data_IF_295346008741
#
_entry.id   IF_295346008741
#
_cell.length_a   1.000
_cell.length_b   1.000
_cell.length_c   1.000
_cell.angle_alpha   90.00
_cell.angle_beta   90.00
_cell.angle_gamma   90.00
#
_symmetry.space_group_name_H-M   'P 1'
#
loop_
_entity.id
_entity.type
_entity.pdbx_description
1 polymer ?
#
# COMPACT_ATOMS: atom_id res chain seq x y z
N UNK A 1 2.70 -37.73 -16.85
CA UNK A 1 1.97 -36.49 -17.14
C UNK A 1 0.95 -36.06 -15.87
N UNK A 2 0.14 -36.96 -15.11
CA UNK A 2 -0.69 -37.05 -13.79
C UNK A 2 -0.22 -37.18 -12.61
N UNK A 3 0.29 -36.90 -12.41
CA UNK A 3 1.45 -37.24 -10.84
C UNK A 3 1.54 -35.74 -10.52
N UNK A 4 3.02 -35.29 -11.66
CA UNK A 4 3.48 -33.90 -11.43
C UNK A 4 2.81 -32.49 -11.21
N UNK A 5 1.35 -32.58 -12.09
CA UNK A 5 0.41 -31.51 -11.69
C UNK A 5 -0.16 -31.30 -10.70
N UNK A 6 -1.23 -32.50 -9.92
CA UNK A 6 -1.18 -32.49 -8.58
C UNK A 6 -0.23 -31.76 -7.28
N UNK A 7 0.70 -31.47 -7.56
CA UNK A 7 1.95 -30.94 -6.42
C UNK A 7 1.75 -29.24 -7.32
N UNK A 8 1.56 -29.02 -8.02
CA UNK A 8 1.53 -27.38 -8.52
C UNK A 8 0.30 -27.00 -8.07
N UNK A 9 -0.85 -27.66 -7.89
CA UNK A 9 -2.22 -27.12 -7.77
C UNK A 9 -2.77 -26.69 -6.29
N UNK A 10 -2.23 -27.25 -5.67
CA UNK A 10 -2.26 -27.47 -4.37
C UNK A 10 -2.83 -26.52 -3.42
N UNK A 11 -2.84 -25.05 -4.12
CA UNK A 11 -3.64 -23.89 -3.91
C UNK A 11 -5.24 -23.53 -4.78
N UNK A 12 -5.41 -24.42 -5.40
CA UNK A 12 -6.98 -24.42 -5.89
C UNK A 12 -8.00 -24.05 -5.47
N UNK A 13 -7.85 -25.09 -4.22
CA UNK A 13 -9.26 -24.90 -3.40
C UNK A 13 -9.33 -23.19 -2.47
N UNK A 14 -8.40 -22.63 -2.55
CA UNK A 14 -8.14 -21.04 -1.87
C UNK A 14 -9.05 -19.89 -3.06
N UNK A 15 -8.77 -20.52 -4.15
CA UNK A 15 -9.91 -19.45 -5.11
C UNK A 15 -11.32 -19.62 -5.02
N UNK A 16 -11.48 -21.34 -4.82
CA UNK A 16 -13.07 -21.66 -4.00
C UNK A 16 -13.69 -20.63 -2.98
N UNK A 17 -12.41 -21.18 -2.09
CA UNK A 17 -12.84 -20.27 -0.62
C UNK A 17 -12.80 -19.00 -0.50
N UNK A 18 -11.95 -18.16 -1.11
CA UNK A 18 -12.48 -16.84 -1.51
C UNK A 18 -13.81 -17.03 -2.39
N UNK A 19 -13.80 -17.19 -3.11
CA UNK A 19 -15.30 -17.06 -3.78
C UNK A 19 -16.73 -16.97 -3.02
N UNK A 20 -16.43 -18.17 -2.34
CA UNK A 20 -17.69 -18.48 -1.44
C UNK A 20 -17.55 -17.24 -0.02
N UNK A 21 -16.53 -16.42 0.30
CA UNK A 21 -16.63 -15.42 0.83
C UNK A 21 -17.21 -14.47 0.65
N UNK A 22 -17.18 -14.11 -0.96
CA UNK A 22 -18.39 -13.29 -1.70
C UNK A 22 -19.81 -13.17 -2.09
N UNK A 23 -20.14 -14.63 -1.39
CA UNK A 23 -21.69 -15.31 -1.20
C UNK A 23 -22.91 -13.48 -0.52
N UNK A 24 -23.60 -12.91 -1.24
CA UNK A 24 -24.30 -12.01 -1.14
C UNK A 24 -25.36 -12.02 0.05
N UNK A 25 -25.61 -13.67 0.06
CA UNK A 25 -26.53 -14.10 0.93
C UNK A 25 -26.10 -13.86 2.29
N UNK A 26 -24.82 -14.19 2.15
CA UNK A 26 -24.42 -14.92 3.41
C UNK A 26 -22.62 -14.33 3.28
N UNK A 27 -22.55 -12.99 3.24
CA UNK A 27 -21.27 -12.84 3.34
C UNK A 27 -20.09 -13.12 3.91
N UNK A 28 -18.73 -13.04 4.06
CA UNK A 28 -17.90 -13.41 4.79
C UNK A 28 -16.85 -12.83 4.87
N UNK A 29 -16.01 -11.94 5.48
CA UNK A 29 -15.41 -11.36 5.30
C UNK A 29 -13.74 -12.05 5.77
N UNK A 30 -12.37 -11.98 4.88
CA UNK A 30 -11.63 -12.77 4.96
C UNK A 30 -10.02 -12.04 4.73
N UNK A 31 -8.96 -12.62 5.04
CA UNK A 31 -7.64 -12.22 5.12
C UNK A 31 -6.87 -13.47 4.33
N UNK A 32 -6.53 -13.27 2.99
CA UNK A 32 -5.71 -13.99 2.44
C UNK A 32 -4.36 -14.01 2.65
N UNK A 33 -3.61 -14.66 3.20
CA UNK A 33 -2.47 -15.16 3.71
C UNK A 33 -1.53 -15.89 2.56
N UNK A 34 -1.01 -14.67 1.67
CA UNK A 34 -0.10 -15.34 0.52
C UNK A 34 1.17 -14.42 0.45
N UNK A 35 1.98 -15.24 0.49
CA UNK A 35 3.59 -14.93 0.32
C UNK A 35 3.85 -14.22 -1.43
N UNK A 36 5.60 -13.21 -1.36
CA UNK A 36 5.92 -12.87 -2.72
C UNK A 36 5.96 -14.20 -3.80
N UNK A 37 5.42 -14.22 -4.50
CA UNK A 37 4.42 -14.98 -6.12
C UNK A 37 4.07 -16.12 -5.58
N UNK A 38 2.93 -16.23 -4.87
CA UNK A 38 2.12 -17.31 -4.55
C UNK A 38 0.81 -16.80 -5.25
N UNK A 39 0.95 -15.59 -5.90
CA UNK A 39 -0.22 -15.20 -7.39
C UNK A 39 -1.84 -14.86 -6.48
N UNK A 40 -1.38 -13.82 -5.45
CA UNK A 40 -2.62 -12.78 -4.66
C UNK A 40 -3.24 -12.14 -5.69
N UNK A 41 -2.78 -11.83 -6.95
CA UNK A 41 -3.35 -10.99 -7.86
C UNK A 41 -4.32 -11.50 -9.01
N UNK A 42 -3.68 -12.79 -8.94
CA UNK A 42 -4.39 -14.24 -9.77
C UNK A 42 -5.26 -14.67 -9.51
N UNK A 43 -5.50 -14.95 -8.26
CA UNK A 43 -6.64 -15.40 -7.36
C UNK A 43 -7.49 -14.34 -6.99
N UNK A 44 -7.26 -12.91 -7.13
CA UNK A 44 -8.22 -11.58 -7.15
C UNK A 44 -9.10 -11.91 -8.27
N UNK A 45 -8.29 -11.90 -9.15
CA UNK A 45 -8.49 -11.68 -10.93
C UNK A 45 -9.89 -12.74 -11.22
N UNK A 46 -9.24 -13.98 -10.85
CA UNK A 46 -10.19 -15.19 -11.20
C UNK A 46 -11.28 -15.23 -10.72
N UNK A 47 -11.27 -14.85 -9.18
CA UNK A 47 -12.43 -14.60 -8.15
C UNK A 47 -13.57 -13.59 -8.78
N UNK A 48 -13.01 -12.40 -9.14
CA UNK A 48 -13.67 -11.29 -9.31
C UNK A 48 -14.37 -11.49 -11.04
N UNK A 49 -13.35 -12.16 -11.70
CA UNK A 49 -14.58 -12.94 -12.96
C UNK A 49 -15.12 -13.67 -12.86
N UNK A 50 -15.18 -14.57 -12.02
CA UNK A 50 -16.30 -15.83 -11.26
C UNK A 50 -17.26 -15.30 -11.12
N UNK A 51 -17.24 -13.72 -10.16
CA UNK A 51 -18.27 -13.82 -9.57
C UNK A 51 -19.05 -12.29 -10.83
N UNK A 52 -18.07 -11.66 -11.77
CA UNK A 52 -19.11 -11.09 -12.74
C UNK A 52 -20.03 -11.47 -13.45
N UNK A 53 -19.01 -13.27 -13.95
CA UNK A 53 -20.16 -14.80 -14.50
C UNK A 53 -21.52 -14.95 -13.84
N UNK A 54 -21.44 -14.80 -12.71
CA UNK A 54 -22.54 -15.17 -11.72
C UNK A 54 -23.34 -14.46 -11.60
N UNK A 55 -23.32 -12.77 -11.13
CA UNK A 55 -23.77 -11.88 -10.11
C UNK A 55 -23.64 -10.20 -11.27
N UNK A 56 -22.57 -10.55 -12.01
CA UNK A 56 -22.95 -9.09 -12.68
C UNK A 56 -23.51 -8.48 -13.23
N UNK A 57 -24.80 -9.38 -13.53
CA UNK A 57 -26.24 -8.63 -14.77
C UNK A 57 -27.03 -7.97 -13.40
N UNK A 58 -27.23 -8.79 -12.03
CA UNK A 58 -27.58 -8.01 -10.95
C UNK A 58 -27.07 -7.16 -9.93
N UNK A 59 -25.67 -6.55 -9.96
CA UNK A 59 -24.79 -5.63 -9.64
C UNK A 59 -25.31 -4.66 -10.57
N UNK A 60 -25.21 -4.73 -11.82
CA UNK A 60 -25.30 -3.68 -12.32
C UNK A 60 -26.69 -3.27 -12.43
N UNK A 61 -27.95 -3.89 -12.15
CA UNK A 61 -29.30 -3.60 -12.08
C UNK A 61 -29.60 -3.02 -10.86
N UNK A 62 -28.89 -3.29 -10.14
CA UNK A 62 -28.59 -2.89 -8.71
C UNK A 62 -27.86 -1.52 -8.50
N UNK A 63 -26.59 -0.89 -9.48
CA UNK A 63 -26.34 0.04 -9.29
C UNK A 63 -24.76 -0.02 -8.60
N UNK A 64 -24.64 -1.06 -8.52
CA UNK A 64 -23.64 -2.33 -7.30
C UNK A 64 -21.98 -2.50 -7.72
N UNK A 65 -21.16 -2.00 -6.86
CA UNK A 65 -19.81 -2.04 -7.27
C UNK A 65 -19.23 -3.19 -6.30
N UNK A 66 -18.31 -3.82 -6.55
CA UNK A 66 -17.13 -4.35 -6.18
C UNK A 66 -16.06 -3.25 -5.89
N UNK A 67 -15.53 -2.61 -4.82
CA UNK A 67 -14.53 -1.86 -4.49
C UNK A 67 -12.84 -2.58 -4.70
N UNK A 68 -12.09 -2.44 -5.61
CA UNK A 68 -10.65 -3.20 -5.53
C UNK A 68 -9.70 -2.12 -4.86
N UNK A 69 -9.24 -1.93 -3.95
CA UNK A 69 -8.49 -0.90 -3.33
C UNK A 69 -7.10 -1.76 -3.57
N UNK A 70 -6.15 -0.56 -4.35
CA UNK A 70 -4.10 -1.21 -4.07
C UNK A 70 -3.44 -0.24 -3.98
N UNK A 71 -2.06 -0.49 -3.75
CA UNK A 71 -1.66 0.49 -3.22
C UNK A 71 -1.06 1.36 -4.76
N UNK A 72 -0.98 0.84 -5.66
CA UNK A 72 -0.52 1.68 -6.44
C UNK A 72 -0.68 1.82 -8.02
N UNK A 73 -0.88 3.12 -8.90
CA UNK A 73 -1.48 3.13 -10.20
C UNK A 73 -1.19 2.02 -10.92
N UNK A 74 -0.06 1.43 -11.01
CA UNK A 74 0.53 0.45 -11.53
C UNK A 74 0.15 -0.68 -11.50
N UNK A 75 -0.27 -1.05 -10.26
CA UNK A 75 -1.57 -2.26 -10.09
C UNK A 75 -3.00 -2.36 -10.22
N UNK A 76 -3.28 -1.13 -9.85
CA UNK A 76 -4.39 -0.74 -10.07
C UNK A 76 -5.00 -0.78 -11.84
N UNK A 77 -4.05 -0.14 -12.42
CA UNK A 77 -4.03 -0.60 -14.07
C UNK A 77 -4.07 -2.00 -14.50
N UNK A 78 -2.94 -2.60 -14.01
CA UNK A 78 -2.97 -4.66 -14.56
C UNK A 78 -4.50 -4.92 -13.94
N UNK A 79 -4.98 -5.01 -12.96
CA UNK A 79 -6.09 -5.05 -12.62
C UNK A 79 -6.72 -4.75 -13.20
N UNK A 80 -7.35 -3.31 -13.65
CA UNK A 80 -8.03 -2.85 -14.61
C UNK A 80 -7.97 -3.64 -15.68
N UNK A 81 -6.97 -3.64 -16.54
CA UNK A 81 -6.72 -4.47 -17.81
C UNK A 81 -7.10 -5.97 -17.77
N UNK A 82 -7.09 -6.80 -16.85
CA UNK A 82 -6.84 -7.95 -16.27
C UNK A 82 -8.76 -8.14 -16.42
N UNK A 83 -9.21 -7.45 -15.63
CA UNK A 83 -10.90 -7.59 -15.56
C UNK A 83 -11.80 -6.48 -16.99
N UNK A 84 -11.07 -6.51 -18.24
CA UNK A 84 -11.45 -5.76 -19.00
C UNK A 84 -12.15 -4.35 -18.87
N UNK A 85 -11.63 -3.44 -17.85
CA UNK A 85 -12.28 -2.24 -17.40
C UNK A 85 -13.68 -2.24 -17.40
N UNK A 86 -14.30 -3.71 -16.48
CA UNK A 86 -15.74 -3.72 -16.36
C UNK A 86 -16.43 -2.62 -15.47
N UNK A 87 -18.02 -2.52 -15.67
CA UNK A 87 -17.89 -1.30 -14.93
C UNK A 87 -18.12 -1.76 -13.72
N UNK A 88 -18.67 -3.09 -13.30
CA UNK A 88 -18.85 -3.48 -11.48
C UNK A 88 -18.50 -3.25 -11.06
N UNK A 89 -16.52 -2.99 -11.22
CA UNK A 89 -15.22 -3.37 -10.77
C UNK A 89 -14.84 -1.40 -10.63
N UNK A 90 -15.33 -1.05 -9.16
CA UNK A 90 -14.33 0.09 -9.12
C UNK A 90 -12.57 -0.13 -8.38
N UNK A 91 -11.93 0.01 -9.42
CA UNK A 91 -10.44 -0.33 -8.81
C UNK A 91 -9.97 1.11 -9.07
N UNK A 92 -9.37 1.24 -7.74
CA UNK A 92 -8.68 2.48 -7.29
C UNK A 92 -7.23 2.41 -6.47
N UNK A 93 -6.52 3.41 -6.07
CA UNK A 93 -5.34 3.65 -5.46
C UNK A 93 -6.28 3.95 -4.20
N UNK A 94 -5.70 3.92 -3.14
CA UNK A 94 -6.37 3.88 -1.29
C UNK A 94 -6.71 5.32 -1.25
N UNK A 95 -5.79 6.27 -2.31
CA UNK A 95 -6.08 7.83 -2.15
C UNK A 95 -7.24 8.16 -2.52
N UNK A 96 -7.12 7.65 -4.08
CA UNK A 96 -8.16 7.94 -4.89
C UNK A 96 -9.55 7.79 -4.38
N UNK A 97 -10.08 6.16 -3.74
CA UNK A 97 -11.01 5.47 -3.11
C UNK A 97 -11.17 6.51 -1.83
N UNK A 98 -10.67 6.84 -1.07
CA UNK A 98 -10.91 7.85 -0.11
C UNK A 98 -11.43 9.03 -0.55
N UNK A 99 -10.37 9.60 -1.47
CA UNK A 99 -11.56 10.78 -2.14
C UNK A 99 -12.68 10.84 -2.81
N UNK A 100 -12.98 9.88 -3.33
CA UNK A 100 -14.38 9.46 -3.95
C UNK A 100 -15.76 9.31 -2.89
N UNK A 101 -14.78 8.96 -1.54
CA UNK A 101 -15.94 8.59 -0.70
C UNK A 101 -16.19 10.15 0.04
N UNK A 102 -15.30 11.52 0.42
CA UNK A 102 -15.50 12.58 0.39
C UNK A 102 -15.79 13.50 0.08
N UNK A 103 -15.60 13.42 -1.39
CA UNK A 103 -15.25 15.03 -2.28
C UNK A 103 -16.93 15.40 -2.28
N UNK A 104 -18.02 14.67 -1.91
CA UNK A 104 -19.43 15.74 -2.20
C UNK A 104 -19.64 16.38 -0.48
N UNK A 105 -19.09 15.48 0.31
CA UNK A 105 -18.98 16.43 1.85
C UNK A 105 -18.55 17.36 2.13
N UNK A 106 -18.58 18.61 1.31
CA UNK A 106 -17.97 19.77 1.61
C UNK A 106 -17.78 20.42 3.16
N UNK A 107 -19.31 20.58 3.62
CA UNK A 107 -19.51 21.06 4.56
C UNK A 107 -19.15 20.00 5.90
N UNK A 108 -18.92 18.88 6.17
CA UNK A 108 -18.05 17.92 6.65
C UNK A 108 -17.11 18.02 6.34
N UNK A 109 -16.24 18.15 5.47
CA UNK A 109 -14.66 18.46 5.48
C UNK A 109 -14.08 19.34 6.09
N UNK A 110 -15.05 20.66 5.94
CA UNK A 110 -14.65 21.65 6.24
C UNK A 110 -14.68 21.71 8.51
N UNK A 111 -15.86 21.26 8.75
CA UNK A 111 -16.01 20.89 9.84
C UNK A 111 -15.38 20.18 10.84
N UNK A 112 -14.80 19.10 9.79
CA UNK A 112 -13.63 18.12 10.33
C UNK A 112 -12.14 18.84 10.41
N UNK A 113 -11.55 19.70 9.21
CA UNK A 113 -10.42 20.28 9.19
C UNK A 113 -10.26 21.45 10.27
N UNK A 114 -11.54 22.19 10.49
CA UNK A 114 -11.77 22.86 11.51
C UNK A 114 -11.32 22.38 12.96
N UNK A 115 -12.08 21.14 13.41
CA UNK A 115 -11.64 20.97 14.69
C UNK A 115 -10.51 20.46 14.84
N UNK A 116 -9.82 19.70 13.82
CA UNK A 116 -8.29 19.32 13.80
C UNK A 116 -7.36 19.69 13.77
N UNK A 117 -7.35 21.52 13.13
CA UNK A 117 -6.82 22.02 12.88
C UNK A 117 -6.39 23.09 14.55
N UNK A 118 -7.78 22.96 15.01
CA UNK A 118 -7.61 23.39 16.51
C UNK A 118 -7.18 22.45 17.48
N UNK A 119 -7.58 21.37 17.41
CA UNK A 119 -6.11 20.43 18.23
C UNK A 119 -5.11 21.01 18.53
N UNK A 120 -4.52 21.13 16.96
CA UNK A 120 -3.72 20.62 16.42
C UNK A 120 -2.94 22.09 16.67
N UNK A 121 -3.46 22.95 17.10
CA UNK A 121 -2.76 24.84 17.35
C UNK A 121 -2.62 24.46 18.91
N UNK A 122 -3.74 23.79 19.70
CA UNK A 122 -3.42 24.06 20.94
C UNK A 122 -2.20 22.96 21.65
N UNK A 123 -2.12 21.42 20.79
CA UNK A 123 -0.92 20.71 21.04
C UNK A 123 0.52 21.63 21.03
N UNK A 124 0.53 22.56 19.70
CA UNK A 124 1.48 23.29 19.48
C UNK A 124 1.49 24.39 20.35
N UNK A 125 0.86 25.16 20.80
CA UNK A 125 0.76 26.18 22.16
C UNK A 125 1.39 25.38 23.43
N UNK A 126 1.00 24.33 23.73
CA UNK A 126 1.39 23.58 24.76
C UNK A 126 2.50 22.97 25.10
N UNK A 127 2.87 22.96 23.29
CA UNK A 127 4.41 22.14 23.52
C UNK A 127 5.17 23.91 23.61
N UNK A 128 4.73 24.92 23.12
CA UNK A 128 5.25 26.20 22.90
C UNK A 128 5.32 26.70 24.37
N UNK A 129 4.51 26.54 25.40
CA UNK A 129 4.64 26.88 26.30
C UNK A 129 5.68 26.34 27.31
N UNK A 130 6.34 25.39 27.05
CA UNK A 130 7.13 23.93 27.71
C UNK A 130 8.39 24.57 27.01
N UNK A 131 8.76 25.45 26.30
CA UNK A 131 9.95 25.58 25.59
C UNK A 131 10.81 26.60 26.51
N UNK A 132 11.94 26.21 26.85
CA UNK A 132 12.84 27.21 27.82
C UNK A 132 13.56 28.00 26.91
N UNK A 133 13.73 27.82 25.86
CA UNK A 133 13.58 29.40 24.94
C UNK A 133 13.10 29.54 23.90
N UNK A 134 12.34 30.80 23.92
CA UNK A 134 11.44 31.10 22.99
C UNK A 134 12.13 31.58 21.26
N UNK A 135 13.71 31.87 21.99
CA UNK A 135 14.44 32.49 20.31
C UNK A 135 14.86 31.46 19.68
N UNK A 136 14.79 29.89 20.21
CA UNK A 136 15.50 28.88 19.88
C UNK A 136 14.80 28.18 18.03
N UNK A 137 15.70 27.97 17.16
CA UNK A 137 14.72 27.39 16.25
C UNK A 137 13.45 26.72 15.75
N UNK A 138 13.50 26.06 17.27
CA UNK A 138 12.69 24.77 17.01
C UNK A 138 11.13 25.75 17.41
N UNK A 139 11.23 26.49 18.44
CA UNK A 139 10.40 27.68 19.11
C UNK A 139 9.74 28.61 18.06
N UNK A 140 10.78 29.14 17.11
CA UNK A 140 10.28 29.98 15.43
C UNK A 140 9.99 29.27 14.78
N UNK A 141 9.63 28.17 14.62
CA UNK A 141 9.35 27.21 13.61
C UNK A 141 7.93 26.58 13.97
N UNK A 142 7.48 26.28 15.53
CA UNK A 142 6.50 26.01 15.94
C UNK A 142 5.68 27.41 16.09
N UNK A 143 6.05 28.64 15.90
CA UNK A 143 4.86 29.79 16.17
C UNK A 143 4.89 30.29 15.02
N UNK A 144 5.76 29.83 13.68
CA UNK A 144 5.16 29.73 12.16
C UNK A 144 4.37 29.07 12.00
N UNK A 145 4.11 27.66 12.33
CA UNK A 145 3.48 26.46 12.30
C UNK A 145 1.85 27.35 12.66
N UNK A 146 1.87 27.52 14.23
CA UNK A 146 1.00 28.09 14.21
C UNK A 146 0.25 28.73 13.67
N UNK A 147 0.71 29.69 13.46
CA UNK A 147 0.57 31.34 12.71
C UNK A 147 -0.54 30.56 11.01
N UNK A 148 0.36 29.64 10.26
CA UNK A 148 -0.14 29.17 9.37
C UNK A 148 -0.99 28.35 9.33
N UNK A 149 -1.42 27.48 10.76
CA UNK A 149 -2.87 26.54 10.99
C UNK A 149 -3.74 27.62 11.18
N UNK A 150 -3.36 28.79 12.06
CA UNK A 150 -4.53 29.62 12.68
C UNK A 150 -5.28 30.09 11.14
N UNK A 151 -3.96 30.54 9.89
CA UNK A 151 -4.18 31.46 8.97
C UNK A 151 -5.31 30.47 8.23
N UNK A 152 -4.93 29.18 8.19
CA UNK A 152 -6.02 28.06 6.86
C UNK A 152 -7.24 27.90 7.42
N UNK A 153 -7.17 27.93 8.79
CA UNK A 153 -8.50 27.81 9.53
C UNK A 153 -9.51 29.08 8.98
N UNK A 154 -9.10 30.08 9.24
CA UNK A 154 -9.60 31.23 9.25
C UNK A 154 -10.21 31.38 7.57
N UNK A 155 -9.75 30.48 7.00
CA UNK A 155 -9.96 30.80 4.98
C UNK A 155 -11.03 29.50 5.20
N UNK A 156 -10.86 28.92 5.71
CA UNK A 156 -11.67 27.65 5.36
C UNK A 156 -13.35 27.46 5.23
N UNK A 157 -13.70 28.79 5.80
CA UNK A 157 -15.38 29.06 5.38
C UNK A 157 -15.47 29.88 3.83
N UNK A 158 -14.62 30.34 3.63
CA UNK A 158 -14.70 31.13 2.13
C UNK A 158 -14.36 29.76 0.90
N UNK A 159 -14.16 28.53 1.35
CA UNK A 159 -13.62 27.55 0.48
C UNK A 159 -14.91 27.01 -0.07
N UNK A 160 -15.72 26.80 -1.54
CA UNK A 160 -16.68 26.44 -1.92
C UNK A 160 -16.49 24.96 -2.21
N UNK A 161 -15.68 24.73 -2.85
CA UNK A 161 -14.87 23.38 -3.15
C UNK A 161 -13.59 22.96 -3.00
N UNK A 162 -13.45 21.58 -1.99
CA UNK A 162 -12.19 21.10 -1.79
C UNK A 162 -11.80 20.55 -3.23
N UNK A 163 -10.34 20.59 -3.71
CA UNK A 163 -9.79 19.95 -4.35
C UNK A 163 -8.73 18.97 -3.83
N UNK A 164 -8.53 17.94 -4.41
CA UNK A 164 -7.44 16.90 -4.37
C UNK A 164 -6.59 15.63 -5.89
N UNK A 165 -5.46 16.07 -5.83
CA UNK A 165 -4.78 15.11 -6.74
C UNK A 165 -3.97 14.09 -5.97
N UNK A 166 -4.45 12.71 -6.24
CA UNK A 166 -4.08 11.84 -5.35
C UNK A 166 -2.92 11.95 -6.31
N UNK A 167 -2.26 11.86 -7.30
CA UNK A 167 -0.66 11.70 -7.80
C UNK A 167 -0.10 12.91 -8.07
N UNK A 168 -0.51 13.84 -7.21
CA UNK A 168 0.41 15.31 -7.84
C UNK A 168 0.08 15.94 -6.65
N UNK A 169 0.78 17.47 -6.46
CA UNK A 169 1.22 18.45 -5.41
C UNK A 169 -0.36 18.65 -4.80
N UNK A 170 -0.48 19.02 -3.85
CA UNK A 170 -2.17 19.59 -3.33
C UNK A 170 -1.84 20.62 -2.17
N UNK A 171 -1.16 21.91 -3.20
CA UNK A 171 -0.51 23.11 -2.03
C UNK A 171 -1.18 24.33 -2.15
N UNK A 172 -2.35 24.32 -2.89
CA UNK A 172 -3.30 25.26 -2.96
C UNK A 172 -4.04 25.58 -1.95
N UNK A 173 -4.70 26.54 -1.77
CA UNK A 173 -4.86 26.57 -0.32
C UNK A 173 -6.38 25.90 0.19
N UNK A 174 -6.93 25.60 -1.20
CA UNK A 174 -8.38 24.57 -1.54
C UNK A 174 -8.02 23.00 -1.59
N UNK A 175 -7.29 22.75 -1.54
CA UNK A 175 -6.39 21.27 -1.36
C UNK A 175 -6.59 20.53 -0.20
N UNK A 176 -6.70 19.70 0.21
CA UNK A 176 -6.74 18.91 0.70
C UNK A 176 -4.76 17.77 0.54
N UNK A 177 -4.05 17.69 1.56
CA UNK A 177 -3.06 16.79 1.68
C UNK A 177 -3.44 14.82 1.46
N UNK A 178 -2.41 14.16 1.32
CA UNK A 178 -2.47 12.76 1.18
C UNK A 178 -3.12 12.45 2.61
N UNK A 179 -2.42 12.68 3.88
CA UNK A 179 -3.09 12.55 4.75
C UNK A 179 -4.04 12.67 5.61
N UNK A 180 -5.05 14.42 5.13
CA UNK A 180 -6.07 14.82 5.42
C UNK A 180 -7.29 13.87 4.65
N UNK A 181 -7.04 13.36 3.48
CA UNK A 181 -7.54 12.82 2.99
C UNK A 181 -8.10 11.35 3.46
N UNK A 182 -7.31 11.14 4.13
CA UNK A 182 -7.29 9.17 4.56
C UNK A 182 -8.13 9.40 5.77
N UNK A 183 -7.73 10.86 6.62
CA UNK A 183 -8.19 10.76 8.29
C UNK A 183 -9.69 11.22 7.95
N UNK A 184 -10.01 12.29 7.20
CA UNK A 184 -10.98 12.16 6.62
C UNK A 184 -12.09 11.37 6.86
N UNK A 185 -11.18 10.10 5.45
CA UNK A 185 -12.41 9.15 5.13
C UNK A 185 -12.89 8.54 6.30
N UNK A 186 -11.35 7.53 7.05
CA UNK A 186 -11.72 6.51 8.05
C UNK A 186 -12.10 7.38 9.18
N UNK A 187 -12.49 9.12 9.38
CA UNK A 187 -13.30 9.86 10.47
C UNK A 187 -15.15 9.21 10.34
N UNK A 188 -15.22 9.83 8.31
CA UNK A 188 -16.28 9.68 8.51
C UNK A 188 -16.60 8.23 7.98
N UNK A 189 -16.36 7.34 7.52
CA UNK A 189 -16.42 5.60 7.99
C UNK A 189 -17.20 5.28 9.06
N UNK A 190 -16.32 5.69 9.89
CA UNK A 190 -16.04 5.66 11.89
C UNK A 190 -17.14 6.14 12.22
N UNK A 191 -17.45 7.15 12.42
CA UNK A 191 -18.47 8.19 13.01
C UNK A 191 -20.19 8.57 12.21
N UNK A 192 -19.96 8.75 11.16
CA UNK A 192 -21.48 8.99 10.41
C UNK A 192 -21.89 7.65 9.59
N UNK A 193 -23.02 7.31 10.19
CA UNK A 193 -24.10 6.36 9.63
C UNK A 193 -24.62 6.47 8.32
N UNK A 194 -25.06 7.52 7.73
CA UNK A 194 -25.29 7.84 6.60
C UNK A 194 -23.65 7.47 5.26
N UNK A 195 -22.41 7.43 6.15
CA UNK A 195 -21.32 7.08 5.06
C UNK A 195 -21.37 5.88 5.39
N UNK A 196 -21.71 4.84 6.00
CA UNK A 196 -22.18 3.65 6.08
C UNK A 196 -22.63 2.71 5.00
N UNK A 197 -24.35 3.44 5.43
CA UNK A 197 -25.04 3.11 4.79
C UNK A 197 -24.66 3.09 2.79
N UNK A 198 -23.98 4.74 2.62
CA UNK A 198 -23.48 4.52 1.16
C UNK A 198 -22.50 3.75 0.83
N UNK A 199 -21.39 3.48 1.43
CA UNK A 199 -20.35 2.62 1.45
C UNK A 199 -20.68 1.63 0.93
N UNK A 200 -21.76 0.40 2.01
CA UNK A 200 -22.50 -0.70 1.93
C UNK A 200 -23.16 -0.47 0.50
N UNK A 201 -24.27 0.13 0.54
CA UNK A 201 -24.91 0.24 -0.60
C UNK A 201 -24.43 0.12 -2.33
N UNK A 202 -23.24 0.71 -2.29
CA UNK A 202 -22.85 1.68 -3.28
C UNK A 202 -21.53 -0.01 -3.94
N UNK A 203 -20.97 -0.54 -2.71
CA UNK A 203 -19.88 -1.59 -2.55
C UNK A 203 -20.34 -2.69 -1.65
N UNK A 204 -21.18 -3.42 -2.03
CA UNK A 204 -21.36 -4.67 -0.61
C UNK A 204 -20.09 -5.48 -0.41
N UNK A 205 -18.84 -5.22 -1.21
CA UNK A 205 -17.43 -5.90 -1.51
C UNK A 205 -16.47 -5.20 -1.33
N UNK A 206 -15.85 -4.84 -0.50
CA UNK A 206 -14.36 -4.38 -1.00
C UNK A 206 -13.29 -5.01 -0.41
N UNK A 207 -12.39 -5.31 -1.79
CA UNK A 207 -11.35 -5.87 -1.67
C UNK A 207 -10.12 -4.76 -1.31
N UNK A 208 -8.87 -5.11 -0.98
CA UNK A 208 -7.79 -4.29 -0.42
C UNK A 208 -6.58 -5.40 -1.04
N UNK A 209 -5.73 -5.29 -1.96
CA UNK A 209 -4.79 -5.81 -2.49
C UNK A 209 -3.26 -4.95 -1.70
N UNK A 210 -2.54 -5.88 -1.14
CA UNK A 210 -1.24 -5.28 -0.62
C UNK A 210 -1.72 -4.57 0.89
N UNK A 211 -2.82 -5.08 1.58
CA UNK A 211 -3.47 -4.55 2.95
C UNK A 211 -2.29 -4.38 4.35
N UNK A 212 -1.18 -5.05 4.41
CA UNK A 212 -0.66 -4.77 5.03
C UNK A 212 0.49 -3.27 4.99
N UNK A 213 0.40 -2.70 3.75
CA UNK A 213 0.53 -1.11 3.32
C UNK A 213 -0.24 -0.61 3.27
N UNK A 214 -1.56 -0.54 3.38
CA UNK A 214 -2.75 0.20 4.04
C UNK A 214 -2.42 1.26 5.40
N UNK A 215 -2.67 2.32 5.45
CA UNK A 215 -2.90 2.76 6.95
C UNK A 215 -3.73 2.70 7.69
N UNK A 216 -3.10 2.33 9.07
CA UNK A 216 -4.15 1.68 9.79
C UNK A 216 -5.59 2.62 10.45
N UNK A 217 -5.44 3.80 10.31
CA UNK A 217 -6.68 4.72 10.53
C UNK A 217 -8.32 3.86 9.68
N UNK A 218 -7.46 4.05 8.41
CA UNK A 218 -8.38 3.50 7.47
C UNK A 218 -8.63 2.18 7.32
N UNK A 219 -7.96 0.91 7.98
CA UNK A 219 -7.96 -0.30 8.03
C UNK A 219 -9.08 -0.54 9.40
N UNK A 220 -8.66 -0.03 10.41
CA UNK A 220 -9.33 0.35 11.99
C UNK A 220 -10.88 0.68 11.22
N UNK A 221 -10.94 1.85 10.34
CA UNK A 221 -12.31 1.94 10.43
C UNK A 221 -13.14 0.75 9.28
N UNK A 222 -12.67 0.21 7.95
CA UNK A 222 -13.16 -0.63 7.43
C UNK A 222 -13.64 -1.81 8.51
N UNK A 223 -12.44 -2.15 9.67
CA UNK A 223 -13.16 -3.07 10.35
C UNK A 223 -14.41 -2.50 11.76
N UNK A 224 -14.24 -2.00 11.57
CA UNK A 224 -15.81 -1.13 12.21
C UNK A 224 -16.83 -1.46 11.46
N UNK A 225 -16.70 -0.47 10.15
CA UNK A 225 -17.89 -0.82 9.04
C UNK A 225 -18.07 -2.36 8.92
N UNK A 226 -17.56 -3.34 8.98
CA UNK A 226 -17.65 -4.55 9.07
C UNK A 226 -18.28 -5.22 9.67
N UNK A 227 -17.89 -4.99 10.99
CA UNK A 227 -18.59 -5.42 12.23
C UNK A 227 -19.91 -4.94 12.30
N UNK A 228 -20.37 -3.79 12.16
CA UNK A 228 -21.64 -2.77 12.26
C UNK A 228 -22.20 -3.49 10.98
N UNK A 229 -21.87 -4.06 10.10
CA UNK A 229 -22.49 -4.04 8.90
C UNK A 229 -22.57 -5.59 8.15
N UNK A 230 -22.19 -6.46 9.23
CA UNK A 230 -21.49 -7.78 8.68
C UNK A 230 -22.25 -8.52 7.93
N UNK A 231 -23.88 -8.77 8.14
CA UNK A 231 -24.80 -8.96 7.47
C UNK A 231 -24.74 -8.99 5.82
N UNK A 232 -24.46 -7.88 5.62
CA UNK A 232 -24.61 -7.23 4.27
C UNK A 232 -22.95 -6.77 3.40
N UNK A 233 -22.34 -7.04 4.17
CA UNK A 233 -21.08 -5.73 3.33
C UNK A 233 -19.78 -7.58 3.93
N UNK A 234 -19.17 -7.66 2.70
CA UNK A 234 -17.97 -8.50 2.88
C UNK A 234 -16.45 -7.34 2.77
N UNK A 235 -15.63 -7.44 3.73
CA UNK A 235 -13.99 -7.29 3.39
C UNK A 235 -13.44 -7.81 3.55
N UNK A 236 -13.14 -8.12 1.98
CA UNK A 236 -11.37 -8.87 1.48
C UNK A 236 -10.19 -8.77 2.00
N UNK A 237 -9.10 -8.78 2.44
CA UNK A 237 -7.92 -8.53 2.40
C UNK A 237 -6.81 -9.53 2.11
N UNK A 238 -6.06 -8.87 0.82
CA UNK A 238 -4.77 -10.11 0.47
C UNK A 238 -3.69 -9.27 0.72
N UNK A 239 -2.76 -9.96 1.58
CA UNK A 239 -1.49 -9.33 2.23
C UNK A 239 -0.56 -10.26 2.59
N UNK A 240 0.53 -10.03 2.53
CA UNK A 240 1.81 -10.69 3.15
C UNK A 240 2.67 -10.01 4.42
N UNK A 241 2.46 -10.36 5.65
CA UNK A 241 2.65 -9.30 6.83
C UNK A 241 4.09 -9.56 6.92
N UNK A 242 5.00 -10.36 6.25
CA UNK A 242 6.53 -9.77 5.82
C UNK A 242 6.62 -9.24 5.10
N UNK A 243 5.67 -7.92 4.06
CA UNK A 243 5.88 -7.66 2.96
C UNK A 243 5.56 -6.36 3.75
N UNK A 244 5.66 -5.96 4.59
CA UNK A 244 4.99 -4.71 5.24
C UNK A 244 6.64 -3.58 5.21
N UNK A 245 6.14 -2.62 4.30
CA UNK A 245 7.27 -1.40 3.89
C UNK A 245 7.27 -0.47 4.63
N UNK A 246 6.04 0.08 5.15
CA UNK A 246 5.41 1.13 5.80
C UNK A 246 5.00 0.64 7.33
N UNK A 247 6.17 2.08 8.20
CA UNK A 247 5.62 1.99 9.31
C UNK A 247 3.92 2.56 9.85
N UNK A 248 3.53 3.49 9.06
CA UNK A 248 1.80 3.56 9.64
C UNK A 248 0.66 2.45 8.78
N UNK A 249 1.12 1.57 8.17
CA UNK A 249 0.07 0.29 8.40
C UNK A 249 0.09 -0.03 9.66
N UNK A 250 -1.09 -1.25 9.87
CA UNK A 250 -1.56 -1.79 10.77
C UNK A 250 -0.34 -3.08 11.20
N UNK A 251 0.24 -2.44 12.59
CA UNK A 251 1.30 -3.73 12.77
C UNK A 251 0.36 -5.11 13.22
N UNK A 252 0.43 -6.69 13.06
CA UNK A 252 0.22 -7.51 13.54
C UNK A 252 -1.09 -7.64 12.49
N UNK A 253 -1.29 -7.04 11.46
CA UNK A 253 -2.66 -7.01 10.67
C UNK A 253 -3.21 -8.45 11.01
N UNK A 254 -2.70 -9.47 11.08
CA UNK A 254 -2.77 -10.47 11.40
C UNK A 254 -3.62 -11.47 12.77
N UNK A 255 -3.17 -10.73 13.66
CA UNK A 255 -3.58 -10.94 14.92
C UNK A 255 -4.43 -9.86 15.55
N UNK A 256 -5.11 -9.17 14.77
CA UNK A 256 -6.03 -7.97 14.71
C UNK A 256 -7.38 -8.53 14.11
N UNK A 257 -7.62 -9.97 13.80
CA UNK A 257 -8.33 -10.22 12.91
C UNK A 257 -9.46 -11.06 13.14
N UNK A 258 -10.92 -10.76 13.76
CA UNK A 258 -11.89 -11.09 13.82
C UNK A 258 -12.31 -12.93 13.73
N UNK A 259 -12.38 -13.71 14.48
CA UNK A 259 -12.41 -14.89 14.82
C UNK A 259 -13.43 -15.73 13.68
N UNK A 260 -14.42 -15.07 13.53
CA UNK A 260 -15.43 -15.37 12.11
C UNK A 260 -15.02 -15.31 11.13
N UNK A 261 -14.07 -14.60 10.35
CA UNK A 261 -12.81 -14.38 9.50
C UNK A 261 -12.61 -15.97 8.68
N UNK A 262 -12.67 -15.96 7.36
CA UNK A 262 -11.65 -17.11 6.97
C UNK A 262 -10.29 -16.66 6.54
N UNK A 263 -9.48 -17.71 6.74
CA UNK A 263 -8.16 -16.99 6.69
C UNK A 263 -7.52 -18.15 5.47
N UNK A 264 -7.77 -18.31 4.40
CA UNK A 264 -7.37 -18.86 3.57
C UNK A 264 -5.60 -18.79 3.20
N UNK A 265 -4.92 -19.87 2.95
CA UNK A 265 -3.45 -19.71 2.87
C UNK A 265 -2.96 -20.02 1.49
N UNK A 266 -1.62 -19.09 0.67
CA UNK A 266 -1.50 -20.02 -0.44
C UNK A 266 -0.12 -20.55 -0.41
N UNK A 267 0.23 -21.49 -0.77
CA UNK A 267 1.69 -22.05 0.15
C UNK A 267 2.54 -21.95 -1.01
N UNK A 268 2.18 -22.25 -2.26
CA UNK A 268 2.48 -22.31 -3.68
C UNK A 268 3.35 -21.08 -4.07
N UNK A 269 4.84 -21.11 -4.56
CA UNK A 269 5.16 -19.95 -4.78
C UNK A 269 5.76 -19.84 -6.50
N UNK A 270 5.05 -19.64 -7.49
CA UNK A 270 4.83 -19.46 -8.44
C UNK A 270 5.96 -18.76 -9.51
N UNK A 271 6.48 -17.99 -8.82
CA UNK A 271 7.60 -17.10 -9.33
C UNK A 271 9.29 -17.76 -8.94
N UNK A 272 9.50 -18.07 -8.10
CA UNK A 272 10.96 -17.77 -7.86
C UNK A 272 11.62 -19.53 -7.63
N UNK A 273 12.91 -19.60 -8.05
CA UNK A 273 13.82 -21.08 -7.96
C UNK A 273 13.54 -21.53 -6.79
N UNK A 274 13.37 -22.49 -6.71
CA UNK A 274 13.66 -23.87 -5.14
C UNK A 274 14.67 -23.09 -4.53
N UNK A 275 15.80 -23.09 -4.55
CA UNK A 275 16.96 -22.06 -3.48
C UNK A 275 16.40 -20.83 -2.63
N UNK A 276 16.00 -20.22 -3.88
CA UNK A 276 15.15 -18.90 -3.49
C UNK A 276 14.23 -19.33 -2.13
N UNK A 277 13.64 -20.02 -2.72
CA UNK A 277 12.09 -20.45 -1.49
C UNK A 277 13.07 -20.75 -0.49
N UNK A 278 13.88 -21.83 -0.44
CA UNK A 278 14.38 -22.52 0.69
C UNK A 278 14.81 -21.14 1.84
N UNK A 279 15.78 -20.25 0.95
CA UNK A 279 16.69 -19.13 1.58
C UNK A 279 15.33 -18.37 2.39
N UNK A 280 14.19 -18.15 1.50
CA UNK A 280 12.71 -17.15 2.25
C UNK A 280 12.14 -18.13 3.40
N UNK A 281 12.52 -18.68 3.11
CA UNK A 281 11.89 -19.85 4.42
C UNK A 281 12.46 -19.93 5.72
N UNK A 282 13.71 -20.01 5.36
CA UNK A 282 14.73 -20.02 6.93
C UNK A 282 14.37 -18.73 7.15
N UNK A 283 14.52 -17.52 6.61
CA UNK A 283 14.13 -16.45 6.51
C UNK A 283 13.07 -16.02 7.61
N UNK A 284 11.51 -16.76 7.29
CA UNK A 284 10.34 -16.29 7.84
C UNK A 284 10.43 -17.56 9.11
N UNK A 285 11.21 -18.80 9.41
CA UNK A 285 10.92 -19.42 10.57
C UNK A 285 11.18 -18.67 11.58
N UNK A 286 11.76 -17.55 11.87
CA UNK A 286 11.82 -16.76 13.34
C UNK A 286 10.88 -15.95 13.41
N UNK A 287 10.53 -15.31 12.01
CA UNK A 287 9.37 -14.27 12.15
C UNK A 287 7.70 -14.91 12.28
N UNK A 288 7.23 -15.50 11.23
CA UNK A 288 5.45 -15.76 10.74
C UNK A 288 5.33 -17.23 11.33
N UNK A 289 6.58 -18.17 10.57
CA UNK A 289 6.89 -19.28 10.47
C UNK A 289 6.15 -20.03 9.38
N UNK A 290 5.28 -18.80 8.66
CA UNK A 290 4.89 -19.28 7.21
C UNK A 290 5.88 -19.69 6.07
N UNK A 291 5.74 -20.87 5.06
CA UNK A 291 6.32 -21.75 4.76
C UNK A 291 6.07 -21.61 2.97
N UNK A 292 6.59 -21.29 2.39
CA UNK A 292 6.35 -21.72 0.88
C UNK A 292 7.22 -22.90 0.32
N UNK A 293 5.72 -23.49 -0.83
CA UNK A 293 6.62 -24.49 -1.88
C UNK A 293 6.51 -24.46 -3.06
N UNK A 294 8.09 -24.64 -3.63
CA UNK A 294 8.67 -24.13 -5.00
C UNK A 294 7.75 -25.49 -6.24
N UNK A 295 7.05 -24.88 -7.24
CA UNK A 295 6.60 -25.96 -8.20
C UNK A 295 7.27 -26.51 -8.52
N UNK A 296 7.49 -27.89 -9.24
CA UNK A 296 8.29 -28.71 -9.30
C UNK A 296 8.98 -29.18 -10.83
N UNK A 297 8.01 -27.78 -11.28
CA UNK A 297 8.83 -27.68 -12.64
C UNK A 297 9.71 -26.18 -12.85
N UNK A 298 10.00 -25.84 -11.64
CA UNK A 298 10.89 -25.02 -11.52
C UNK A 298 12.52 -25.32 -10.92
N UNK A 299 13.72 -24.50 -11.47
CA UNK A 299 15.15 -24.61 -11.37
C UNK A 299 15.65 -24.26 -9.86
N UNK A 300 16.45 -25.41 -9.19
CA UNK A 300 16.91 -25.44 -8.27
C UNK A 300 17.53 -23.56 -8.29
N UNK A 301 17.80 -22.76 -9.21
CA UNK A 301 18.37 -21.79 -8.82
C UNK A 301 19.83 -21.12 -8.07
N UNK A 302 19.94 -20.22 -8.27
CA UNK A 302 20.96 -19.33 -7.29
C UNK A 302 20.35 -18.88 -6.06
N UNK A 303 21.47 -18.73 -5.15
CA UNK A 303 21.31 -17.76 -4.14
C UNK A 303 23.00 -17.22 -3.57
N UNK A 304 23.62 -16.19 -3.77
CA UNK A 304 24.88 -15.97 -3.36
C UNK A 304 25.05 -14.78 -2.34
N UNK A 305 25.93 -14.89 -1.21
CA UNK A 305 26.07 -14.30 -0.52
C UNK A 305 27.77 -13.41 -0.81
N UNK A 306 27.86 -12.38 -1.24
CA UNK A 306 29.27 -11.95 -1.40
C UNK A 306 29.92 -10.64 0.01
N UNK A 307 30.78 -11.23 0.69
CA UNK A 307 30.77 -10.22 1.85
C UNK A 307 32.29 -8.98 1.73
N UNK A 308 31.90 -8.42 1.66
CA UNK A 308 33.21 -7.49 1.23
C UNK A 308 33.62 -6.22 2.13
N UNK A 309 34.80 -5.57 2.11
CA UNK A 309 34.99 -4.72 3.12
C UNK A 309 34.70 -3.62 3.17
N UNK A 310 34.03 -2.74 3.86
CA UNK A 310 33.73 -1.03 4.02
C UNK A 310 34.34 0.04 3.23
N UNK A 311 35.65 -0.69 2.86
CA UNK A 311 36.57 0.10 2.54
C UNK A 311 36.89 -0.11 1.28
N UNK A 312 36.17 -0.87 0.55
CA UNK A 312 36.03 -1.04 -1.13
C UNK A 312 35.61 -0.31 -1.61
N UNK A 313 35.82 0.15 -3.16
CA UNK A 313 35.52 0.68 -3.90
C UNK A 313 33.66 0.20 -4.65
N UNK A 314 32.78 0.65 -3.92
CA UNK A 314 31.22 -0.13 -4.24
C UNK A 314 30.94 -0.30 -5.52
N UNK A 315 31.46 0.30 -6.94
CA UNK A 315 30.85 -0.02 -8.13
C UNK A 315 31.61 -0.80 -8.93
N UNK A 316 33.26 -0.70 -8.26
CA UNK A 316 34.13 -1.78 -8.81
C UNK A 316 33.84 -3.52 -8.33
N UNK A 317 32.96 -3.26 -6.65
CA UNK A 317 33.43 -3.92 -6.17
C UNK A 317 31.50 -4.79 -6.99
N UNK A 318 30.75 -4.33 -7.33
CA UNK A 318 29.51 -4.69 -7.75
C UNK A 318 29.57 -5.25 -9.16
N UNK A 319 30.30 -4.56 -10.16
CA UNK A 319 30.66 -4.89 -11.26
C UNK A 319 31.50 -6.38 -11.10
N UNK A 320 32.05 -6.76 -10.24
CA UNK A 320 33.47 -7.94 -9.99
C UNK A 320 31.65 -8.69 -9.62
N UNK A 321 30.69 -8.90 -8.90
CA UNK A 321 30.03 -9.46 -8.20
C UNK A 321 29.25 -9.98 -9.30
N UNK A 322 28.77 -8.76 -10.22
CA UNK A 322 28.37 -9.35 -11.48
C UNK A 322 29.09 -10.22 -12.81
N UNK A 323 30.13 -10.14 -12.37
CA UNK A 323 31.15 -10.70 -13.27
C UNK A 323 30.84 -12.45 -12.94
N UNK A 324 31.45 -12.65 -11.72
CA UNK A 324 31.35 -13.90 -10.63
C UNK A 324 30.04 -14.41 -10.79
N UNK A 325 28.74 -13.78 -10.82
CA UNK A 325 27.65 -13.82 -10.93
C UNK A 325 27.43 -14.96 -12.41
N UNK A 326 27.71 -14.30 -13.11
CA UNK A 326 28.07 -14.93 -14.56
C UNK A 326 28.44 -16.09 -14.56
N UNK A 327 29.83 -16.16 -14.48
CA UNK A 327 30.61 -17.12 -14.18
C UNK A 327 30.21 -18.32 -13.69
N UNK A 328 29.63 -17.97 -12.02
CA UNK A 328 28.80 -19.19 -11.30
C UNK A 328 27.21 -19.93 -11.57
N UNK A 329 26.82 -18.72 -12.37
CA UNK A 329 25.22 -19.24 -12.98
C UNK A 329 25.66 -19.70 -14.57
N UNK A 330 26.68 -19.55 -15.42
CA UNK A 330 26.78 -19.80 -16.77
C UNK A 330 25.92 -18.75 -17.23
N UNK A 331 25.07 -17.82 -17.07
CA UNK A 331 24.23 -16.85 -17.47
C UNK A 331 25.23 -15.15 -18.12
N UNK A 332 25.69 -15.12 -18.92
CA UNK A 332 26.17 -13.79 -19.56
C UNK A 332 25.51 -12.58 -19.02
N UNK A 333 24.16 -12.42 -18.92
CA UNK A 333 23.31 -11.81 -18.83
C UNK A 333 23.81 -11.05 -17.25
N UNK A 334 24.19 -11.31 -16.61
CA UNK A 334 24.56 -10.95 -15.30
C UNK A 334 25.72 -10.14 -15.45
N UNK A 335 26.69 -9.97 -16.58
CA UNK A 335 27.70 -8.93 -17.18
C UNK A 335 27.80 -7.79 -18.03
N UNK A 336 26.13 -7.68 -18.22
CA UNK A 336 25.82 -6.74 -19.04
C UNK A 336 25.96 -5.91 -18.67
N UNK A 337 25.78 -4.57 -19.31
CA UNK A 337 26.14 -3.35 -19.03
C UNK A 337 24.69 -2.23 -19.91
N UNK A 338 24.65 -1.27 -19.32
CA UNK A 338 23.55 -0.10 -20.37
C UNK A 338 22.08 -0.59 -20.29
N UNK A 339 21.13 -0.37 -21.61
CA UNK A 339 20.12 -1.03 -22.12
C UNK A 339 19.70 -2.42 -21.88
N UNK A 340 20.86 -2.96 -22.10
CA UNK A 340 21.42 -4.74 -22.58
C UNK A 340 20.90 -5.20 -21.19
N UNK A 341 21.46 -4.71 -19.71
CA UNK A 341 20.83 -4.81 -18.32
C UNK A 341 20.04 -5.69 -18.19
N UNK A 342 20.48 -7.01 -17.69
CA UNK A 342 19.26 -8.03 -16.98
C UNK A 342 18.83 -7.79 -15.63
N UNK A 343 20.08 -7.21 -15.02
CA UNK A 343 20.03 -7.50 -13.55
C UNK A 343 19.40 -6.10 -12.91
N UNK A 344 18.32 -6.47 -11.95
CA UNK A 344 18.08 -5.42 -11.46
C UNK A 344 18.75 -5.31 -9.34
N UNK A 345 18.86 -3.91 -9.54
CA UNK A 345 19.52 -3.68 -8.04
C UNK A 345 18.74 -2.99 -7.44
N UNK A 346 18.73 -3.99 -6.23
CA UNK A 346 18.48 -3.01 -5.15
C UNK A 346 19.01 -1.95 -4.22
N UNK A 347 18.34 -0.74 -4.03
CA UNK A 347 19.16 -0.31 -2.68
C UNK A 347 18.18 0.27 -1.51
N UNK A 348 18.68 0.07 -0.37
CA UNK A 348 18.12 0.61 1.21
C UNK A 348 17.29 2.15 1.17
N UNK A 349 18.29 3.08 0.77
CA UNK A 349 18.05 4.18 1.09
C UNK A 349 18.43 5.28 -0.23
N UNK A 350 17.96 6.37 -0.36
CA UNK A 350 17.66 7.49 -1.63
C UNK A 350 19.35 7.87 -1.62
N UNK A 351 19.29 8.10 -0.20
CA UNK A 351 21.39 8.56 -0.16
C UNK A 351 22.51 8.10 -0.82
N UNK A 352 22.16 6.59 -0.87
CA UNK A 352 22.75 5.64 -1.58
C UNK A 352 22.72 5.30 -3.02
N UNK A 353 21.88 5.19 -3.43
CA UNK A 353 21.21 5.63 -4.96
C UNK A 353 22.23 7.04 -5.60
N UNK A 354 21.29 8.17 -4.78
CA UNK A 354 22.47 9.34 -5.20
C UNK A 354 23.61 9.45 -5.58
N UNK A 355 24.60 8.53 -4.50
CA UNK A 355 25.62 8.16 -4.65
C UNK A 355 26.22 7.37 -5.85
N UNK A 356 25.61 6.52 -5.61
CA UNK A 356 25.50 5.37 -6.80
C UNK A 356 25.42 5.59 -8.49
N UNK A 357 24.43 7.12 -8.01
CA UNK A 357 23.98 7.50 -9.59
C UNK A 357 25.14 8.69 -10.01
N UNK A 358 25.68 9.35 -9.20
CA UNK A 358 26.84 10.53 -8.88
C UNK A 358 25.99 12.05 -8.78
N UNK A 359 25.05 12.10 -8.47
CA UNK A 359 24.15 13.34 -8.14
C UNK A 359 24.70 13.48 -6.55
N UNK A 360 24.99 13.11 -5.74
CA UNK A 360 25.65 13.37 -4.25
C UNK A 360 26.08 14.60 -4.01
N UNK A 361 26.08 15.42 -4.72
CA UNK A 361 26.28 16.78 -4.50
C UNK A 361 24.74 17.60 -4.39
N UNK A 362 23.89 17.13 -5.23
CA UNK A 362 22.83 17.93 -5.54
C UNK A 362 22.19 17.31 -4.31
N UNK A 363 21.86 16.08 -4.09
CA UNK A 363 20.83 15.38 -2.93
C UNK A 363 21.45 15.69 -1.59
N UNK A 364 22.47 15.71 -1.08
CA UNK A 364 22.79 15.82 0.30
C UNK A 364 22.53 17.15 0.93
N UNK A 365 23.03 18.66 0.28
CA UNK A 365 21.92 19.69 0.39
C UNK A 365 20.52 19.75 1.05
N UNK A 366 19.88 19.06 0.15
CA UNK A 366 17.87 18.55 0.20
C UNK A 366 17.79 17.80 1.45
N UNK A 367 19.00 16.59 1.37
CA UNK A 367 18.31 15.50 2.27
C UNK A 367 18.92 15.91 3.73
N UNK A 368 20.00 17.18 3.87
CA UNK A 368 19.96 18.07 5.29
C UNK A 368 19.39 18.99 5.33
N UNK A 369 18.36 19.48 4.88
CA UNK A 369 17.71 20.49 4.83
C UNK A 369 15.83 19.97 5.42
N UNK A 370 15.67 20.01 6.92
CA UNK A 370 14.61 18.68 7.44
C UNK A 370 13.24 18.95 6.80
N UNK A 371 13.09 19.93 5.91
CA UNK A 371 12.13 20.25 5.30
C UNK A 371 11.53 19.91 4.33
N UNK A 372 12.80 19.95 3.38
CA UNK A 372 13.07 18.84 2.48
C UNK A 372 13.41 17.72 1.94
N UNK A 373 14.04 16.97 3.15
CA UNK A 373 13.84 15.55 3.39
C UNK A 373 12.80 14.99 3.60
N UNK A 374 11.77 15.72 4.36
CA UNK A 374 10.31 15.07 5.12
C UNK A 374 9.52 15.00 3.92
N UNK A 375 9.88 16.49 3.17
CA UNK A 375 8.80 16.29 1.31
C UNK A 375 9.45 15.36 0.33
N UNK A 376 10.62 15.04 0.43
CA UNK A 376 11.01 13.66 -0.49
C UNK A 376 10.38 12.51 -0.36
N UNK A 377 10.63 12.11 1.14
CA UNK A 377 10.85 11.07 1.71
C UNK A 377 8.57 11.04 2.03
N UNK A 378 7.95 11.91 1.89
CA UNK A 378 6.66 11.46 2.10
C UNK A 378 5.96 11.54 0.77
N UNK A 379 6.70 12.11 -0.12
CA UNK A 379 6.25 12.49 -1.60
C UNK A 379 5.33 14.04 -1.67
N UNK A 380 5.62 14.57 -0.46
CA UNK A 380 4.78 15.90 -0.93
C UNK A 380 5.84 16.90 -1.32
N UNK A 381 7.38 16.53 -1.87
CA UNK A 381 8.08 17.94 -3.08
C UNK A 381 8.34 16.42 -3.59
N UNK A 382 7.95 16.96 -5.13
CA UNK A 382 8.26 16.50 -6.27
C UNK A 382 10.10 16.72 -6.94
N UNK A 383 10.48 15.78 -7.71
CA UNK A 383 11.80 16.66 -8.49
C UNK A 383 11.47 17.66 -9.45
N UNK A 384 10.29 18.08 -9.84
CA UNK A 384 9.87 19.10 -10.66
C UNK A 384 9.71 20.26 -9.64
N UNK A 385 9.75 20.04 -8.48
CA UNK A 385 9.86 21.32 -7.36
C UNK A 385 10.80 21.91 -7.45
N UNK A 386 11.69 21.64 -8.11
CA UNK A 386 13.25 22.08 -8.15
C UNK A 386 14.02 22.98 -8.99
N UNK A 387 13.50 22.60 -10.10
CA UNK A 387 13.27 23.65 -11.31
C UNK A 387 11.91 24.18 -11.50
#
# INVERSE_FOLDING_TARGET
>A
MSLQNHHNDIDKHVDDEVYNCLNLDNPKSFFLFAGAGSGKTRTLVNVLKEFKKNHGKQFRLNRKKIAIITYTNAASNEIKDRLEFDSIFSVSTIHSFAWELIEPFVQDIKSWLINNLAIDILKLEDEQSRSRDPKNKASIDRAKKIESKNKRRLNLNNIVKFIYNPNGDNTTKDSLNHSEVISIAAHFIQTKPLMQELVVCKFPILLIDESQDTKKELIDAFFELQKIKKDVFSLGLFGDTMQRIYFDGKEKLEKGLPDDWSKPVKKMNHRSNKRIITLINKIREHEDGQKQLPRTDKEDGFAKLFICSNRTEKSKTEKYICNEMANITDDSKWAKDGEEKDVMTLILEHHMAAKRMGFTDFFEPLYKEEKLKTGILDGTLSGSNFF
#
